data_IF_839376118928
#
_entry.id   IF_839376118928
#
_cell.length_a   1.000
_cell.length_b   1.000
_cell.length_c   1.000
_cell.angle_alpha   90.00
_cell.angle_beta   90.00
_cell.angle_gamma   90.00
#
_symmetry.space_group_name_H-M   'P 1'
#
loop_
_entity.id
_entity.type
_entity.pdbx_description
1 polymer ?
#
# COMPACT_ATOMS: atom_id res chain seq x y z
N UNK A 1 -10.63 -28.79 -5.55
CA UNK A 1 -9.23 -28.03 -5.88
C UNK A 1 -8.92 -27.42 -4.85
N UNK A 2 -8.01 -27.46 -4.39
CA UNK A 2 -7.86 -25.65 -3.08
C UNK A 2 -7.61 -25.15 -4.00
N UNK A 3 -8.06 -23.84 -4.01
CA UNK A 3 -7.89 -22.31 -4.66
C UNK A 3 -7.54 -21.58 -3.47
N UNK A 4 -6.74 -20.72 -4.01
CA UNK A 4 -6.48 -19.14 -2.95
C UNK A 4 -7.28 -18.58 -3.28
N UNK A 5 -8.02 -17.56 -2.65
CA UNK A 5 -8.76 -16.60 -2.31
C UNK A 5 -8.27 -15.54 -1.64
N UNK A 6 -8.96 -14.20 -2.73
CA UNK A 6 -8.66 -12.53 -2.21
C UNK A 6 -10.01 -12.52 -2.16
N UNK A 7 -10.05 -11.80 -0.58
CA UNK A 7 -11.59 -11.03 -0.54
C UNK A 7 -11.37 -9.52 -0.30
N UNK A 8 -12.24 -8.65 -1.17
CA UNK A 8 -12.06 -7.33 -1.58
C UNK A 8 -13.55 -6.89 -0.94
N UNK A 9 -13.32 -6.19 0.14
CA UNK A 9 -14.21 -5.60 1.21
C UNK A 9 -13.91 -3.84 0.81
N UNK A 10 -14.87 -3.42 0.32
CA UNK A 10 -15.20 -1.59 0.52
C UNK A 10 -14.94 -1.03 1.58
N UNK A 11 -14.11 -0.02 1.88
CA UNK A 11 -14.21 0.74 2.44
C UNK A 11 -14.65 2.30 2.02
N UNK A 12 -15.12 2.87 3.57
CA UNK A 12 -16.13 3.96 3.84
C UNK A 12 -15.51 5.17 2.72
N UNK A 13 -13.84 5.26 2.36
CA UNK A 13 -13.65 6.52 1.64
C UNK A 13 -13.57 5.94 0.16
N UNK A 14 -14.53 4.88 -0.29
CA UNK A 14 -13.79 4.14 -1.84
C UNK A 14 -15.37 4.66 -2.59
N UNK A 15 -15.15 4.77 -3.99
CA UNK A 15 -16.24 4.65 -4.43
C UNK A 15 -17.04 3.03 -4.35
N UNK A 16 -18.36 2.86 -3.82
CA UNK A 16 -19.10 1.89 -3.29
C UNK A 16 -19.10 0.49 -4.37
N UNK A 17 -18.81 -0.45 -3.98
CA UNK A 17 -18.77 -1.48 -4.44
C UNK A 17 -19.19 -3.05 -3.46
N UNK A 18 -19.43 -4.02 -4.09
CA UNK A 18 -20.22 -5.03 -3.13
C UNK A 18 -18.84 -5.49 -3.22
N UNK A 19 -18.64 -6.74 -1.70
CA UNK A 19 -17.81 -7.42 -1.75
C UNK A 19 -17.18 -8.49 -2.51
N UNK A 20 -16.25 -8.87 -2.71
CA UNK A 20 -15.96 -9.99 -3.91
C UNK A 20 -14.78 -10.84 -3.70
N UNK A 21 -15.29 -12.01 -3.77
CA UNK A 21 -14.51 -13.23 -3.53
C UNK A 21 -13.75 -13.81 -5.09
N UNK A 22 -12.89 -13.39 -4.54
CA UNK A 22 -11.97 -13.95 -5.90
C UNK A 22 -11.12 -15.26 -6.33
N UNK A 23 -11.26 -16.04 -6.88
CA UNK A 23 -10.44 -17.00 -6.63
C UNK A 23 -9.15 -17.11 -7.48
N UNK A 24 -8.00 -17.31 -7.01
CA UNK A 24 -6.54 -16.93 -7.98
C UNK A 24 -5.70 -18.12 -8.51
N UNK A 25 -6.82 -19.33 -8.79
CA UNK A 25 -6.29 -20.27 -9.33
C UNK A 25 -5.50 -19.79 -10.77
N UNK A 26 -6.43 -18.61 -11.32
CA UNK A 26 -5.12 -18.26 -12.21
C UNK A 26 -4.82 -16.73 -12.38
N UNK A 27 -3.73 -15.95 -12.43
CA UNK A 27 -3.51 -14.30 -12.79
C UNK A 27 -5.10 -13.97 -12.87
N UNK A 28 -5.55 -12.97 -12.08
CA UNK A 28 -6.93 -12.06 -12.25
C UNK A 28 -6.44 -10.90 -12.32
N UNK A 29 -7.12 -10.31 -13.38
CA UNK A 29 -7.33 -8.74 -14.02
C UNK A 29 -8.09 -7.68 -13.28
N UNK A 30 -7.86 -6.83 -12.81
CA UNK A 30 -8.08 -5.67 -11.80
C UNK A 30 -8.34 -4.66 -13.00
N UNK A 31 -9.54 -3.95 -13.18
CA UNK A 31 -10.04 -3.22 -14.28
C UNK A 31 -11.62 -2.44 -14.12
N UNK A 32 -11.49 -1.60 -14.65
CA UNK A 32 -12.80 -1.12 -15.16
C UNK A 32 -13.70 -2.12 -16.01
N UNK A 33 -15.37 -1.76 -15.70
CA UNK A 33 -16.13 -2.61 -16.36
C UNK A 33 -16.31 -2.14 -18.10
N UNK A 34 -16.30 -3.13 -18.88
CA UNK A 34 -16.76 -3.12 -20.41
C UNK A 34 -17.70 -4.28 -20.71
N UNK A 35 -18.17 -3.44 -21.93
CA UNK A 35 -18.91 -4.47 -22.32
C UNK A 35 -19.45 -6.13 -22.35
N UNK A 36 -17.96 -6.52 -22.86
CA UNK A 36 -17.58 -8.14 -22.38
C UNK A 36 -17.21 -8.36 -20.89
N UNK A 37 -16.96 -7.07 -20.10
CA UNK A 37 -16.46 -7.82 -18.26
C UNK A 37 -17.27 -7.15 -17.63
N UNK A 38 -18.21 -7.32 -17.04
CA UNK A 38 -19.39 -6.99 -15.73
C UNK A 38 -18.55 -6.82 -14.55
N UNK A 39 -18.63 -6.11 -13.64
CA UNK A 39 -18.90 -6.89 -12.12
C UNK A 39 -19.31 -8.09 -11.68
N UNK A 40 -18.82 -8.38 -11.10
CA UNK A 40 -19.78 -9.83 -10.59
C UNK A 40 -18.36 -10.34 -9.38
N UNK A 41 -19.31 -11.38 -8.23
CA UNK A 41 -18.89 -11.70 -6.78
C UNK A 41 -17.16 -11.94 -7.66
N UNK A 42 -17.13 -12.82 -8.72
CA UNK A 42 -15.71 -13.74 -8.58
C UNK A 42 -14.79 -12.78 -9.35
N UNK A 43 -14.90 -11.74 -9.69
CA UNK A 43 -14.31 -10.70 -10.22
C UNK A 43 -13.64 -9.29 -9.33
N UNK A 44 -12.33 -9.29 -9.72
CA UNK A 44 -11.74 -8.13 -9.74
C UNK A 44 -12.20 -7.02 -10.53
N UNK A 45 -13.63 -6.69 -11.20
CA UNK A 45 -14.09 -5.85 -12.28
C UNK A 45 -14.96 -4.71 -11.09
N UNK A 46 -14.39 -3.49 -11.54
CA UNK A 46 -15.01 -2.05 -11.02
C UNK A 46 -15.78 -1.21 -12.08
N UNK A 47 -17.30 -0.95 -11.58
CA UNK A 47 -18.16 0.20 -12.34
C UNK A 47 -17.13 1.18 -12.04
N UNK A 48 -15.99 1.88 -12.69
CA UNK A 48 -15.49 2.93 -11.66
C UNK A 48 -14.86 3.75 -12.66
N UNK A 49 -14.92 4.93 -12.79
CA UNK A 49 -14.47 5.74 -14.43
C UNK A 49 -13.31 6.01 -13.90
N UNK A 50 -12.81 6.04 -13.27
CA UNK A 50 -10.88 6.53 -12.83
C UNK A 50 -10.10 5.16 -12.94
N UNK A 51 -10.63 3.91 -12.58
CA UNK A 51 -9.87 2.81 -13.27
C UNK A 51 -9.59 3.17 -14.36
N UNK A 52 -8.54 2.05 -15.22
CA UNK A 52 -7.96 1.62 -16.36
C UNK A 52 -8.80 0.41 -16.74
N UNK A 53 -9.47 -0.07 -18.01
CA UNK A 53 -9.13 -1.32 -18.39
C UNK A 53 -8.62 -2.37 -18.00
N UNK A 54 -7.54 -2.22 -18.27
CA UNK A 54 -6.19 -2.63 -17.51
C UNK A 54 -5.88 -2.21 -16.68
N UNK A 55 -5.95 -2.07 -15.28
CA UNK A 55 -5.18 -1.56 -14.22
C UNK A 55 -4.13 -1.89 -13.64
N UNK A 56 -4.38 -3.08 -12.79
CA UNK A 56 -3.73 -3.89 -12.27
C UNK A 56 -3.62 -5.64 -12.50
N UNK A 57 -2.54 -6.45 -12.28
CA UNK A 57 -3.06 -7.98 -12.55
C UNK A 57 -2.74 -8.34 -10.62
N UNK A 58 -3.60 -9.08 -10.16
CA UNK A 58 -3.46 -9.86 -8.92
C UNK A 58 -3.33 -11.41 -9.22
N UNK A 59 -2.12 -12.19 -8.42
CA UNK A 59 -2.27 -13.83 -8.72
C UNK A 59 -1.78 -14.05 -7.76
N UNK A 60 -1.81 -15.40 -7.08
CA UNK A 60 -1.12 -16.29 -5.86
C UNK A 60 0.05 -16.99 -7.07
N UNK A 61 1.28 -16.77 -6.09
CA UNK A 61 2.34 -17.79 -6.91
C UNK A 61 2.24 -18.81 -5.79
N UNK A 62 1.99 -20.11 -6.64
CA UNK A 62 2.08 -21.56 -5.93
C UNK A 62 3.16 -22.31 -5.43
N UNK A 63 4.51 -21.55 -5.78
CA UNK A 63 6.08 -22.11 -5.68
C UNK A 63 6.01 -21.51 -4.56
N UNK A 64 6.18 -20.19 -4.23
CA UNK A 64 6.35 -19.17 -2.96
C UNK A 64 5.53 -19.19 -2.05
N UNK A 65 4.45 -19.33 -2.27
CA UNK A 65 3.14 -19.42 -1.37
C UNK A 65 2.54 -18.21 -1.01
N UNK A 66 2.94 -16.99 -2.02
CA UNK A 66 2.61 -15.06 -2.02
C UNK A 66 1.69 -15.01 -3.00
N UNK A 67 1.28 -13.64 -2.48
CA UNK A 67 0.60 -13.14 -3.13
C UNK A 67 0.88 -11.85 -3.58
N UNK A 68 0.92 -11.71 -5.23
CA UNK A 68 1.41 -10.22 -5.51
C UNK A 68 0.43 -9.65 -6.34
N UNK A 69 0.08 -8.36 -6.39
CA UNK A 69 -0.35 -7.19 -7.13
C UNK A 69 0.88 -7.12 -8.11
N UNK A 70 0.54 -6.44 -9.23
CA UNK A 70 1.22 -5.30 -10.28
C UNK A 70 0.45 -4.91 -11.00
N UNK A 71 1.02 -3.38 -11.29
CA UNK A 71 0.08 -2.27 -11.67
C UNK A 71 0.66 -2.78 -13.43
N UNK A 72 -0.20 -2.59 -14.29
CA UNK A 72 -0.44 -2.93 -15.79
C UNK A 72 -0.20 -1.50 -16.56
N UNK A 73 0.48 -0.79 -15.99
CA UNK A 73 0.47 0.75 -16.99
C UNK A 73 -0.89 1.92 -16.29
N UNK A 74 -1.25 1.48 -15.60
CA UNK A 74 -2.59 2.41 -14.93
C UNK A 74 -2.29 3.66 -14.82
N UNK A 75 -3.07 4.62 -15.40
CA UNK A 75 -3.26 6.14 -15.81
C UNK A 75 -2.79 6.93 -14.17
N UNK A 76 -4.10 6.21 -13.39
CA UNK A 76 -4.18 7.22 -11.94
C UNK A 76 -3.26 6.08 -10.87
N UNK A 77 -2.63 5.59 -11.30
CA UNK A 77 -2.03 4.73 -10.11
C UNK A 77 -2.50 3.45 -9.44
N UNK A 78 -1.73 2.90 -8.69
CA UNK A 78 -2.13 1.54 -7.97
C UNK A 78 -1.46 1.80 -6.42
N UNK A 79 -1.97 1.35 -6.10
CA UNK A 79 -1.08 2.15 -4.24
C UNK A 79 -1.32 0.94 -3.16
N UNK A 80 -0.63 0.61 -2.24
CA UNK A 80 -0.63 -1.03 -1.57
C UNK A 80 -0.12 0.17 -0.10
N UNK A 81 -1.17 0.49 0.62
CA UNK A 81 -1.28 1.51 2.10
C UNK A 81 -0.59 2.41 1.67
N UNK A 82 -1.46 3.06 1.08
CA UNK A 82 -1.15 4.43 0.39
C UNK A 82 0.30 4.61 0.15
N UNK A 83 1.28 3.81 -0.22
CA UNK A 83 2.52 3.49 -1.40
C UNK A 83 1.99 3.17 -2.77
N UNK A 84 2.82 4.41 -3.88
CA UNK A 84 2.45 4.30 -4.73
C UNK A 84 3.17 2.75 -5.76
N UNK A 85 3.08 2.20 -6.50
CA UNK A 85 3.93 0.88 -6.93
C UNK A 85 4.62 1.49 -8.29
N UNK A 86 3.87 2.51 -9.07
CA UNK A 86 4.74 2.74 -10.20
C UNK A 86 4.57 4.36 -10.89
N UNK A 87 4.99 4.96 -11.35
CA UNK A 87 4.43 6.04 -12.13
C UNK A 87 3.56 5.77 -13.03
N UNK A 88 2.85 6.70 -13.31
CA UNK A 88 1.53 6.95 -14.35
C UNK A 88 1.94 6.66 -15.99
N UNK A 89 1.37 5.46 -15.89
CA UNK A 89 1.25 5.14 -17.37
C UNK A 89 2.90 3.79 -17.51
N UNK A 90 3.36 3.47 -16.05
CA UNK A 90 4.40 2.68 -16.12
C UNK A 90 3.84 1.54 -15.83
N UNK A 91 4.51 0.76 -15.97
CA UNK A 91 4.16 -0.86 -15.15
C UNK A 91 5.25 -1.36 -13.98
N UNK A 92 5.09 -1.11 -12.76
CA UNK A 92 5.11 -1.76 -11.45
C UNK A 92 6.20 -3.38 -11.57
N UNK A 93 6.89 -3.45 -11.16
CA UNK A 93 7.21 -4.64 -10.61
C UNK A 93 6.14 -5.72 -9.74
N UNK A 94 6.43 -6.83 -10.06
CA UNK A 94 5.24 -7.68 -9.09
C UNK A 94 5.47 -6.89 -7.14
N UNK A 95 4.64 -6.67 -6.67
CA UNK A 95 4.25 -6.52 -5.16
C UNK A 95 4.10 -7.31 -4.15
N UNK A 96 4.71 -7.83 -3.58
CA UNK A 96 3.84 -8.78 -2.54
C UNK A 96 3.00 -7.81 -1.90
N UNK A 97 1.82 -8.79 -1.81
CA UNK A 97 0.41 -8.17 -0.66
C UNK A 97 0.41 -9.26 0.97
N UNK A 98 -0.42 -8.42 1.61
CA UNK A 98 -0.22 -9.27 2.76
C UNK A 98 -1.47 -9.63 3.12
N UNK A 99 -2.17 -10.23 4.04
CA UNK A 99 -3.80 -10.24 4.46
C UNK A 99 -4.08 -8.73 5.12
N UNK A 100 -4.82 -8.35 4.77
CA UNK A 100 -4.92 -6.88 6.22
C UNK A 100 -4.86 -5.18 5.08
N UNK A 101 -4.03 -6.24 4.09
CA UNK A 101 -3.22 -4.66 3.24
C UNK A 101 -4.63 -3.77 2.97
N UNK A 102 -4.34 -2.66 2.53
CA UNK A 102 -5.34 -1.95 1.99
C UNK A 102 -4.82 -1.34 1.08
N UNK A 103 -5.66 -1.70 -0.54
CA UNK A 103 -5.46 -1.72 -1.61
C UNK A 103 -6.77 -0.05 -2.33
N UNK A 104 -5.34 0.46 -2.87
CA UNK A 104 -6.51 1.16 -4.09
C UNK A 104 -5.90 1.32 -5.40
N UNK A 105 -6.91 1.67 -6.62
CA UNK A 105 -6.79 1.96 -7.48
C UNK A 105 -7.24 3.30 -8.13
N UNK A 106 -6.32 3.68 -8.79
CA UNK A 106 -6.80 5.55 -8.97
C UNK A 106 -6.82 6.11 -7.68
N UNK A 107 -7.31 7.34 -8.30
CA UNK A 107 -7.07 8.46 -7.03
C UNK A 107 -8.46 9.62 -7.71
N UNK A 108 -9.20 10.27 -6.79
CA UNK A 108 -10.21 10.83 -6.84
C UNK A 108 -9.32 11.95 -8.35
N UNK A 109 -10.99 11.89 -8.95
CA UNK A 109 -10.58 13.02 -9.78
C UNK A 109 -11.55 13.56 -9.84
N UNK A 110 -11.50 15.26 -9.80
CA UNK A 110 -12.59 16.25 -9.95
C UNK A 110 -12.67 16.40 -11.08
N UNK A 111 -13.48 16.56 -11.66
CA UNK A 111 -14.42 17.02 -12.99
C UNK A 111 -14.85 18.66 -13.62
N UNK A 112 -13.40 19.21 -13.59
CA UNK A 112 -14.00 21.00 -13.26
C UNK A 112 -14.97 21.67 -14.28
N UNK A 113 -15.34 20.83 -15.64
CA UNK A 113 -16.78 21.30 -16.21
C UNK A 113 -18.01 20.77 -15.62
N UNK A 114 -18.40 20.22 -14.56
CA UNK A 114 -19.45 19.82 -13.76
C UNK A 114 -19.59 19.85 -12.58
N UNK A 115 -18.19 19.70 -11.73
CA UNK A 115 -17.89 19.90 -10.41
C UNK A 115 -18.54 18.50 -9.51
N UNK A 116 -18.47 17.34 -10.57
CA UNK A 116 -18.26 15.83 -9.88
C UNK A 116 -17.24 15.63 -9.59
N UNK A 117 -17.05 15.12 -9.07
CA UNK A 117 -15.55 13.96 -8.29
C UNK A 117 -16.01 12.45 -8.30
N UNK A 118 -15.31 12.12 -8.96
CA UNK A 118 -15.33 11.01 -9.34
C UNK A 118 -14.56 9.98 -8.34
N UNK A 119 -15.17 8.99 -7.61
CA UNK A 119 -13.94 8.64 -6.45
C UNK A 119 -13.44 7.34 -6.71
N UNK A 120 -12.09 6.64 -6.32
CA UNK A 120 -11.46 5.98 -6.49
C UNK A 120 -11.93 4.90 -6.02
N UNK A 121 -11.46 3.67 -6.46
CA UNK A 121 -11.56 2.17 -5.63
C UNK A 121 -10.25 1.95 -4.68
N UNK A 122 -11.23 2.09 -2.96
CA UNK A 122 -10.09 1.73 -2.05
C UNK A 122 -11.04 0.45 -1.36
N UNK A 123 -10.03 -0.56 -1.15
CA UNK A 123 -10.71 -2.00 -0.56
C UNK A 123 -9.38 -2.40 0.38
N UNK A 124 -9.79 -3.22 1.86
CA UNK A 124 -9.25 -4.14 2.60
C UNK A 124 -9.36 -5.26 1.53
N UNK A 125 -7.84 -5.94 1.69
CA UNK A 125 -7.60 -7.29 0.74
C UNK A 125 -7.51 -8.25 1.94
N UNK A 126 -8.18 -9.34 1.94
CA UNK A 126 -8.11 -10.72 2.78
C UNK A 126 -8.25 -11.56 2.01
N UNK A 127 -6.73 -12.21 2.45
CA UNK A 127 -5.88 -13.18 1.35
C UNK A 127 -6.23 -14.65 2.25
N UNK A 128 -6.28 -15.96 1.57
CA UNK A 128 -6.64 -17.29 2.01
C UNK A 128 -6.05 -17.92 0.95
N UNK A 129 -4.84 -19.11 1.31
CA UNK A 129 -4.24 -20.15 0.62
C UNK A 129 -5.09 -20.77 0.12
N UNK A 130 -4.57 -21.95 -0.24
CA UNK A 130 -5.54 -23.19 -0.82
C UNK A 130 -5.92 -23.93 0.21
N UNK A 131 -5.32 -23.67 1.29
CA UNK A 131 -5.27 -25.08 2.27
C UNK A 131 -6.71 -24.08 2.96
N UNK A 132 -6.93 -23.21 2.91
CA UNK A 132 -8.36 -22.40 3.61
C UNK A 132 -7.60 -21.53 4.76
N UNK A 133 -7.14 -21.84 4.80
CA UNK A 133 -6.04 -20.83 6.26
C UNK A 133 -5.79 -19.26 5.21
N UNK A 134 -5.69 -17.98 6.50
CA UNK A 134 -5.97 -17.16 6.40
C UNK A 134 -4.02 -16.42 6.01
N UNK A 135 -3.88 -16.10 4.72
CA UNK A 135 -2.52 -15.79 4.67
C UNK A 135 -1.78 -14.81 5.55
N UNK A 136 -0.35 -14.78 5.80
CA UNK A 136 0.38 -14.00 6.50
C UNK A 136 -0.37 -12.46 6.50
N UNK A 137 -0.36 -11.78 7.92
CA UNK A 137 -0.93 -10.34 8.52
C UNK A 137 0.06 -9.72 8.22
N UNK A 138 -0.31 -8.64 7.89
CA UNK A 138 0.71 -7.27 7.52
C UNK A 138 1.38 -6.79 9.23
N UNK A 139 0.40 -7.15 10.30
CA UNK A 139 0.42 -7.36 11.99
C UNK A 139 2.02 -7.81 11.86
N UNK A 140 1.97 -9.36 11.80
CA UNK A 140 2.87 -10.41 11.81
C UNK A 140 4.49 -10.10 11.20
N UNK A 141 4.30 -9.07 10.04
CA UNK A 141 5.39 -8.28 9.95
C UNK A 141 5.88 -7.53 10.40
N UNK A 142 4.99 -6.51 11.30
CA UNK A 142 5.38 -5.31 12.18
C UNK A 142 5.92 -6.29 13.41
N UNK A 143 5.04 -7.11 13.84
CA UNK A 143 5.47 -7.54 14.89
C UNK A 143 6.71 -9.23 14.59
N UNK A 144 7.56 -8.84 13.61
CA UNK A 144 8.07 -9.63 13.89
C UNK A 144 9.38 -9.63 15.04
N UNK A 145 9.67 -10.61 15.61
CA UNK A 145 10.02 -10.37 16.96
C UNK A 145 11.41 -9.63 16.72
N UNK A 146 11.80 -8.02 17.39
CA UNK A 146 13.08 -7.96 17.42
C UNK A 146 14.21 -9.51 18.47
N UNK A 147 15.47 -9.73 18.00
CA UNK A 147 15.77 -11.01 18.64
C UNK A 147 15.72 -10.99 20.18
N UNK A 148 14.60 -11.37 20.58
CA UNK A 148 14.60 -11.58 22.50
C UNK A 148 15.90 -12.02 23.24
N UNK A 149 16.63 -11.37 23.68
CA UNK A 149 17.70 -10.63 23.90
C UNK A 149 17.82 -12.42 24.54
N UNK A 150 18.94 -12.96 23.98
CA UNK A 150 19.00 -14.31 24.31
C UNK A 150 20.36 -14.46 25.42
N UNK A 151 20.04 -14.83 26.71
CA UNK A 151 20.62 -14.74 28.14
C UNK A 151 22.30 -14.91 27.69
N UNK A 152 23.17 -14.21 28.08
CA UNK A 152 24.10 -14.45 28.25
C UNK A 152 25.72 -14.75 27.68
N UNK A 153 26.65 -14.01 27.45
CA UNK A 153 27.75 -13.86 27.13
C UNK A 153 28.75 -14.40 25.91
N UNK A 154 29.11 -13.40 25.68
CA UNK A 154 30.21 -12.59 25.69
C UNK A 154 30.78 -11.09 24.52
N UNK A 155 31.60 -10.60 25.41
CA UNK A 155 32.04 -9.99 25.36
C UNK A 155 32.85 -9.27 23.63
N UNK A 156 32.94 -8.10 23.61
CA UNK A 156 33.39 -7.30 22.28
C UNK A 156 33.19 -7.39 20.93
N UNK A 157 31.99 -6.46 21.24
CA UNK A 157 31.64 -5.64 19.23
C UNK A 157 30.98 -4.88 19.68
N UNK A 158 31.46 -3.35 19.09
CA UNK A 158 30.54 -1.97 19.29
C UNK A 158 29.94 -1.99 18.09
N UNK A 159 28.76 -2.43 18.27
CA UNK A 159 27.29 -2.59 17.38
C UNK A 159 27.82 -0.83 16.60
N UNK A 160 27.48 -0.74 15.66
CA UNK A 160 27.30 0.47 14.82
C UNK A 160 25.97 0.87 14.86
N UNK A 161 25.17 0.63 15.28
CA UNK A 161 24.01 0.80 15.65
C UNK A 161 23.84 1.85 17.01
N UNK A 162 24.41 1.94 17.55
CA UNK A 162 24.80 2.85 19.21
C UNK A 162 25.42 4.30 18.46
N UNK A 163 26.08 4.29 17.27
CA UNK A 163 26.64 5.24 17.17
C UNK A 163 25.78 6.14 16.30
N UNK A 164 24.92 5.67 15.29
CA UNK A 164 23.60 5.94 14.49
C UNK A 164 22.59 6.54 15.49
N UNK A 165 21.74 5.91 16.49
CA UNK A 165 21.05 6.54 17.48
C UNK A 165 21.77 7.87 18.38
N UNK A 166 23.49 7.95 18.75
CA UNK A 166 24.27 8.43 19.67
C UNK A 166 23.77 10.27 18.71
N UNK A 167 24.13 9.59 17.33
CA UNK A 167 24.55 10.28 16.24
C UNK A 167 23.01 11.62 15.92
N UNK A 168 21.69 10.93 16.11
CA UNK A 168 20.47 11.06 16.01
C UNK A 168 19.93 12.13 17.30
N UNK A 169 20.68 10.89 18.57
CA UNK A 169 20.22 11.91 19.78
C UNK A 169 20.65 13.41 19.74
N UNK A 170 22.35 13.51 19.65
CA UNK A 170 22.70 14.64 19.48
C UNK A 170 21.86 15.94 18.48
N UNK A 171 21.89 15.32 17.31
CA UNK A 171 21.24 16.29 16.29
C UNK A 171 19.75 16.75 16.67
N UNK A 172 19.19 15.71 17.51
CA UNK A 172 17.67 16.35 17.95
C UNK A 172 18.20 17.16 19.44
N UNK A 173 18.99 17.29 19.99
CA UNK A 173 19.61 17.87 21.12
C UNK A 173 19.86 19.32 20.80
N UNK A 174 20.23 19.33 19.14
CA UNK A 174 20.75 20.59 18.53
C UNK A 174 19.87 21.53 18.57
N UNK A 175 18.44 21.01 18.33
CA UNK A 175 17.31 21.39 18.10
C UNK A 175 16.15 22.21 18.85
N UNK A 176 16.63 21.75 20.06
CA UNK A 176 15.90 22.31 21.41
C UNK A 176 16.31 23.10 22.12
N UNK A 177 17.85 23.61 21.42
CA UNK A 177 18.53 24.90 22.04
C UNK A 177 18.12 26.04 21.52
N UNK A 178 17.42 25.86 20.19
CA UNK A 178 17.04 27.43 19.67
C UNK A 178 15.73 27.48 19.29
N UNK A 179 15.42 28.56 19.96
CA UNK A 179 13.91 29.37 20.22
C UNK A 179 13.56 29.79 19.04
N UNK A 180 12.90 28.34 18.43
CA UNK A 180 11.95 28.37 16.71
C UNK A 180 10.65 27.25 17.15
N UNK A 181 9.15 28.34 16.91
CA UNK A 181 8.08 27.73 17.11
C UNK A 181 7.81 27.68 15.29
N UNK A 182 7.50 26.05 15.22
CA UNK A 182 7.24 25.83 13.55
C UNK A 182 8.79 24.57 12.75
N UNK A 183 8.25 23.38 13.14
CA UNK A 183 8.87 22.44 12.02
C UNK A 183 8.10 21.77 11.96
N UNK A 184 8.04 21.07 10.16
CA UNK A 184 7.22 19.90 10.06
C UNK A 184 8.29 18.69 9.34
N UNK A 185 8.71 17.92 9.95
CA UNK A 185 9.69 16.70 9.40
C UNK A 185 8.50 15.89 8.24
N UNK A 186 9.38 15.56 7.13
CA UNK A 186 8.91 14.47 6.03
C UNK A 186 9.48 13.02 6.43
N UNK A 187 8.70 12.08 6.30
CA UNK A 187 9.21 10.82 6.43
C UNK A 187 9.87 9.80 5.99
N UNK A 188 10.54 10.60 4.62
CA UNK A 188 11.37 10.28 4.03
C UNK A 188 12.54 10.99 3.38
N UNK A 189 13.18 11.71 4.88
CA UNK A 189 14.51 12.11 5.27
C UNK A 189 15.13 12.73 3.50
N UNK A 190 14.33 12.95 3.08
CA UNK A 190 15.29 13.85 1.44
C UNK A 190 14.35 15.23 1.89
N UNK A 191 15.23 16.06 2.04
CA UNK A 191 14.51 17.18 1.69
C UNK A 191 14.31 18.64 3.13
N UNK A 192 14.43 19.13 3.75
CA UNK A 192 14.06 19.94 4.13
C UNK A 192 13.60 21.46 3.35
N UNK A 193 12.55 21.78 3.49
CA UNK A 193 11.54 23.01 3.13
C UNK A 193 11.08 23.80 3.77
N UNK A 194 11.81 25.18 3.95
CA UNK A 194 11.53 26.40 4.94
C UNK A 194 10.28 26.93 4.05
N UNK A 195 9.41 27.44 4.78
CA UNK A 195 8.53 28.04 4.26
C UNK A 195 8.42 29.59 5.44
N UNK A 196 8.63 30.85 4.95
CA UNK A 196 8.64 31.90 5.84
C UNK A 196 7.51 32.30 6.21
N UNK A 197 6.91 32.75 7.15
CA UNK A 197 5.81 33.56 7.48
C UNK A 197 5.16 34.88 6.58
N UNK A 198 4.67 34.18 6.12
CA UNK A 198 3.76 35.89 5.52
C UNK A 198 3.48 36.98 6.70
N UNK A 199 4.29 37.77 6.54
CA UNK A 199 4.18 39.17 7.78
C UNK A 199 3.33 39.81 6.92
N UNK A 200 2.32 40.43 8.26
CA UNK A 200 1.28 41.43 8.13
C UNK A 200 2.06 42.76 7.24
N UNK A 201 1.19 43.51 6.61
CA UNK A 201 1.25 44.79 6.02
C UNK A 201 2.48 45.82 6.72
#
# INVERSE_FOLDING_TARGET
MPSALAIFTCRPNSHPFQERHVYLDEPIKIGRSVARCRPAQNNATFDCKVLSRNHALVWFDHKTGKFYLQDTKSSNGTFINSQRLSRGSEESPPCEILSGDIIQFGVDVTENTRKVTHGCIVSTIKLFLPDGMEARLRSDVIHAPLPSPVDKVAANTPSMYSQELFQLSQYLQVFRGSNMHGAVISCDNSAFFWIPPKGPL
#
